data_IF_725102545890
#
_entry.id   IF_725102545890
#
_cell.length_a   1.000
_cell.length_b   1.000
_cell.length_c   1.000
_cell.angle_alpha   90.00
_cell.angle_beta   90.00
_cell.angle_gamma   90.00
#
_symmetry.space_group_name_H-M   'P 1'
#
loop_
_entity.id
_entity.type
_entity.pdbx_description
1 polymer ?
#
# COMPACT_ATOMS: atom_id res chain seq x y z
N UNK A 1 40.75 -23.98 47.05
CA UNK A 1 39.67 -23.01 46.70
C UNK A 1 39.89 -22.39 45.40
N UNK A 2 39.76 -23.19 44.09
CA UNK A 2 40.24 -22.57 42.94
C UNK A 2 39.09 -21.15 42.87
N UNK A 3 39.44 -20.35 42.77
CA UNK A 3 38.69 -19.01 42.04
C UNK A 3 38.03 -19.14 40.61
N UNK A 4 36.96 -19.25 40.77
CA UNK A 4 35.81 -19.02 39.22
C UNK A 4 36.27 -17.61 38.92
N UNK A 5 37.21 -17.75 37.53
CA UNK A 5 37.04 -16.81 36.39
C UNK A 5 35.27 -15.96 36.06
N UNK A 6 35.17 -15.16 36.32
CA UNK A 6 34.05 -14.49 35.77
C UNK A 6 34.28 -14.92 34.35
N UNK A 7 32.69 -14.91 33.46
CA UNK A 7 32.61 -15.44 32.36
C UNK A 7 32.80 -14.15 31.33
N UNK A 8 33.91 -14.25 30.54
CA UNK A 8 34.20 -13.35 29.57
C UNK A 8 32.81 -12.54 28.77
N UNK A 9 32.56 -10.75 28.97
CA UNK A 9 31.45 -10.44 28.92
C UNK A 9 31.48 -10.82 27.26
N UNK A 10 30.48 -10.82 26.64
CA UNK A 10 30.10 -11.35 25.16
C UNK A 10 30.96 -9.21 24.74
N UNK A 11 31.24 -9.47 23.74
CA UNK A 11 31.95 -8.04 22.96
C UNK A 11 30.39 -7.99 22.46
N UNK A 12 29.62 -7.12 22.70
CA UNK A 12 28.48 -6.60 21.48
C UNK A 12 28.97 -5.94 20.02
N UNK A 13 28.14 -5.99 18.94
CA UNK A 13 28.44 -5.78 17.59
C UNK A 13 29.04 -4.35 17.70
N UNK A 14 30.43 -5.04 17.04
CA UNK A 14 31.42 -4.39 16.72
C UNK A 14 30.89 -3.70 15.12
N UNK A 15 31.12 -1.59 15.06
CA UNK A 15 30.88 -1.17 13.21
C UNK A 15 31.83 -1.86 12.32
N UNK A 16 32.14 -2.37 11.71
CA UNK A 16 32.94 -2.64 10.30
C UNK A 16 33.81 -1.05 9.83
N UNK A 17 34.59 -1.40 9.70
CA UNK A 17 35.73 -0.64 8.99
C UNK A 17 35.16 0.46 7.81
N UNK A 18 34.46 1.59 7.64
CA UNK A 18 34.37 2.18 6.90
C UNK A 18 35.23 1.83 5.62
N UNK A 19 34.52 1.16 4.52
CA UNK A 19 35.65 0.87 3.13
C UNK A 19 34.92 1.73 1.68
N UNK A 20 33.45 2.29 2.11
CA UNK A 20 32.81 2.28 0.50
C UNK A 20 32.59 4.27 1.41
N UNK A 21 32.23 5.34 0.24
CA UNK A 21 32.11 6.27 0.23
C UNK A 21 30.33 6.30 -0.17
N UNK A 22 29.58 6.52 0.73
CA UNK A 22 28.52 6.57 0.85
C UNK A 22 27.75 7.20 2.59
N UNK A 23 26.05 8.19 1.84
CA UNK A 23 25.71 8.57 2.61
C UNK A 23 25.10 7.78 3.88
N UNK A 24 25.41 8.15 4.94
CA UNK A 24 24.78 7.32 6.42
C UNK A 24 24.23 8.09 6.99
N UNK A 25 23.65 9.28 6.79
CA UNK A 25 22.36 9.95 7.69
C UNK A 25 21.08 9.33 6.89
N UNK A 26 20.42 8.52 7.72
CA UNK A 26 19.04 8.07 7.22
C UNK A 26 17.85 9.29 6.76
N UNK A 27 17.83 10.76 7.71
CA UNK A 27 16.63 11.40 7.40
C UNK A 27 17.09 12.11 5.96
N UNK A 28 18.71 12.68 5.72
CA UNK A 28 19.54 12.91 4.57
C UNK A 28 19.16 12.68 3.48
N UNK A 29 19.43 10.82 3.43
CA UNK A 29 19.16 10.46 2.35
C UNK A 29 17.56 10.66 1.64
N UNK A 30 16.82 10.40 2.71
CA UNK A 30 15.04 10.68 2.62
C UNK A 30 15.14 12.24 2.05
N UNK A 31 15.71 13.49 2.29
CA UNK A 31 15.28 14.54 1.90
C UNK A 31 16.17 14.68 0.48
N UNK A 32 17.03 14.10 0.21
CA UNK A 32 17.94 14.00 -1.03
C UNK A 32 17.27 13.44 -2.38
N UNK A 33 17.28 12.00 -1.87
CA UNK A 33 15.98 11.44 -2.56
C UNK A 33 14.98 11.70 -3.07
N UNK A 34 14.13 12.49 -1.86
CA UNK A 34 12.66 12.96 -2.66
C UNK A 34 12.76 14.33 -3.40
N UNK A 35 14.21 15.16 -3.10
CA UNK A 35 14.65 16.40 -3.94
C UNK A 35 14.94 15.86 -5.47
N UNK A 36 15.57 14.78 -5.27
CA UNK A 36 16.37 14.37 -7.02
C UNK A 36 14.81 13.69 -7.53
N UNK A 37 13.57 13.15 -7.20
CA UNK A 37 12.44 12.50 -7.69
C UNK A 37 11.82 14.14 -8.26
N UNK A 38 11.35 15.24 -7.52
CA UNK A 38 11.03 16.21 -8.02
C UNK A 38 11.85 16.64 -8.83
N UNK A 39 12.75 16.74 -9.09
CA UNK A 39 14.09 17.35 -10.29
C UNK A 39 13.59 16.28 -11.33
N UNK A 40 13.52 15.55 -10.99
CA UNK A 40 13.96 14.23 -12.11
C UNK A 40 12.15 13.45 -12.99
N UNK A 41 11.12 13.77 -11.95
CA UNK A 41 9.76 12.84 -12.73
C UNK A 41 9.46 14.04 -13.08
N UNK A 42 8.35 13.79 -13.88
CA UNK A 42 7.41 15.37 -14.49
C UNK A 42 6.59 14.79 -13.95
N UNK A 43 6.02 15.81 -12.60
CA UNK A 43 4.67 16.14 -11.86
C UNK A 43 3.25 16.71 -11.99
N UNK A 44 3.58 17.66 -13.25
CA UNK A 44 2.61 18.17 -13.67
C UNK A 44 1.46 18.03 -13.96
N UNK A 45 1.40 16.47 -14.09
CA UNK A 45 -0.15 15.75 -14.20
C UNK A 45 -0.72 15.34 -13.05
N UNK A 46 -0.08 15.35 -11.70
CA UNK A 46 -0.25 15.28 -10.48
C UNK A 46 -0.84 16.32 -9.94
N UNK A 47 -2.18 15.87 -9.07
CA UNK A 47 -3.02 16.97 -8.50
C UNK A 47 -2.02 17.21 -7.29
N UNK A 48 -1.63 18.61 -7.05
CA UNK A 48 -0.69 19.37 -5.72
C UNK A 48 -1.08 18.86 -4.52
N UNK A 49 -1.83 18.06 -3.83
CA UNK A 49 -1.99 17.82 -2.49
C UNK A 49 -1.86 16.30 -2.80
N UNK A 50 -1.49 16.04 -4.02
CA UNK A 50 -1.39 14.40 -3.88
C UNK A 50 0.31 14.26 -4.80
N UNK A 51 1.64 15.30 -4.49
CA UNK A 51 2.62 15.47 -4.83
C UNK A 51 3.27 14.29 -4.22
N UNK A 52 2.86 14.41 -2.87
CA UNK A 52 3.92 13.50 -1.53
C UNK A 52 3.70 12.40 -1.98
N UNK A 53 2.40 11.64 -2.26
CA UNK A 53 1.61 10.13 -2.05
C UNK A 53 2.65 10.12 -3.53
N UNK A 54 2.77 10.85 -4.98
CA UNK A 54 3.20 10.69 -6.04
C UNK A 54 4.90 10.32 -5.89
N UNK A 55 5.58 11.29 -5.49
CA UNK A 55 7.04 10.84 -5.04
C UNK A 55 7.20 9.96 -4.07
N UNK A 56 6.84 9.61 -2.74
CA UNK A 56 6.36 8.31 -1.97
C UNK A 56 6.60 6.99 -2.97
N UNK A 57 5.24 7.10 -3.72
CA UNK A 57 5.24 5.83 -4.42
C UNK A 57 6.56 5.45 -5.33
N UNK A 58 7.12 6.78 -6.18
CA UNK A 58 8.23 6.94 -6.83
C UNK A 58 9.64 6.39 -5.78
N UNK A 59 9.85 6.89 -4.96
CA UNK A 59 11.09 6.46 -3.88
C UNK A 59 10.72 4.89 -3.79
N UNK A 60 9.76 4.84 -3.67
CA UNK A 60 9.54 3.10 -3.16
C UNK A 60 9.64 2.09 -4.50
N UNK A 61 9.91 2.73 -5.42
CA UNK A 61 9.83 1.51 -6.54
C UNK A 61 11.04 1.60 -7.60
N UNK A 62 11.98 2.97 -7.21
CA UNK A 62 12.99 3.85 -8.28
C UNK A 62 12.37 4.09 -9.18
N UNK A 63 11.32 4.47 -10.19
CA UNK A 63 10.79 4.33 -11.49
C UNK A 63 10.27 6.14 -11.51
N UNK A 64 10.88 6.64 -11.82
CA UNK A 64 10.84 8.20 -11.76
C UNK A 64 9.54 8.33 -13.07
N UNK A 65 9.70 7.75 -14.21
CA UNK A 65 8.18 7.36 -14.98
C UNK A 65 6.90 6.96 -14.39
N UNK A 66 7.06 6.39 -13.33
CA UNK A 66 5.94 6.05 -12.76
C UNK A 66 4.69 7.12 -12.52
N UNK A 67 4.86 8.72 -12.36
CA UNK A 67 4.33 10.06 -12.84
C UNK A 67 3.33 10.04 -13.88
N UNK A 68 3.80 9.24 -14.97
CA UNK A 68 3.23 8.97 -16.11
C UNK A 68 1.87 8.07 -15.84
N UNK A 69 2.14 7.55 -15.42
CA UNK A 69 1.04 6.41 -15.58
C UNK A 69 0.07 5.99 -14.11
N UNK A 70 0.11 7.06 -13.30
CA UNK A 70 -0.58 7.19 -11.86
C UNK A 70 -1.94 7.64 -12.63
N UNK A 71 -3.38 7.11 -11.79
CA UNK A 71 -4.32 7.60 -11.73
C UNK A 71 -4.73 7.98 -10.41
N UNK A 72 -4.99 8.93 -10.39
CA UNK A 72 -5.12 9.72 -8.86
C UNK A 72 -6.67 10.25 -8.71
N UNK A 73 -7.68 9.66 -7.90
CA UNK A 73 -8.80 10.09 -7.84
C UNK A 73 -8.89 11.41 -6.73
N UNK A 74 -9.75 12.90 -7.59
CA UNK A 74 -9.24 14.45 -7.08
C UNK A 74 -9.79 14.38 -4.82
N UNK A 75 -10.15 13.25 -4.52
CA UNK A 75 -10.62 13.47 -3.32
C UNK A 75 -10.19 12.79 -2.74
N UNK A 76 -9.01 11.67 -2.99
CA UNK A 76 -8.27 10.89 -2.47
C UNK A 76 -7.56 11.28 -1.22
N UNK A 77 -6.91 12.17 -1.22
CA UNK A 77 -5.93 12.50 -0.16
C UNK A 77 -7.04 13.19 1.03
N UNK A 78 -7.66 13.98 0.87
CA UNK A 78 -8.70 14.79 1.76
C UNK A 78 -9.46 13.06 2.81
N UNK A 79 -10.36 12.42 1.44
CA UNK A 79 -10.98 11.13 2.08
C UNK A 79 -10.00 10.22 2.96
N UNK A 80 -8.65 9.14 2.37
CA UNK A 80 -8.15 8.24 2.85
C UNK A 80 -7.39 9.18 4.26
N UNK A 81 -7.41 10.26 4.21
CA UNK A 81 -6.73 10.69 5.33
C UNK A 81 -7.82 11.18 6.84
N UNK A 82 -8.78 11.35 6.22
CA UNK A 82 -9.65 11.53 7.27
C UNK A 82 -10.51 10.12 8.12
N UNK A 83 -10.73 9.28 7.17
CA UNK A 83 -10.84 8.01 7.44
C UNK A 83 -9.72 7.41 8.30
N UNK A 84 -8.19 7.50 8.10
CA UNK A 84 -7.21 6.95 8.95
C UNK A 84 -7.34 7.68 10.33
N UNK A 85 -7.42 9.30 10.12
CA UNK A 85 -7.48 9.91 10.99
C UNK A 85 -8.96 9.38 12.31
N UNK A 86 -10.02 9.35 11.52
CA UNK A 86 -11.24 8.78 12.47
C UNK A 86 -10.72 7.08 12.72
N UNK A 87 -9.57 6.43 12.38
CA UNK A 87 -9.65 5.37 13.31
C UNK A 87 -9.76 3.95 12.38
N UNK A 88 -10.39 4.42 11.16
CA UNK A 88 -10.59 3.34 9.68
C UNK A 88 -9.30 2.48 9.80
N UNK A 89 -9.89 1.10 9.72
CA UNK A 89 -8.53 0.35 9.51
C UNK A 89 -8.08 0.33 7.70
N UNK A 90 -7.18 -0.56 8.25
CA UNK A 90 -6.50 -0.85 6.92
C UNK A 90 -6.58 -1.76 6.11
N UNK A 91 -7.20 -2.59 5.34
CA UNK A 91 -7.30 -4.04 4.78
C UNK A 91 -6.51 -4.39 3.66
N UNK A 92 -5.52 -5.17 4.32
CA UNK A 92 -4.54 -5.77 3.17
C UNK A 92 -4.45 -7.43 2.28
N UNK A 93 -4.41 -6.99 0.66
CA UNK A 93 -4.59 -8.35 0.32
C UNK A 93 -3.73 -9.29 0.30
N UNK A 94 -2.78 -8.89 0.28
CA UNK A 94 -1.05 -10.08 1.00
C UNK A 94 -0.55 -9.40 2.29
N UNK A 95 0.22 -10.04 3.22
CA UNK A 95 1.11 -9.95 4.26
C UNK A 95 2.07 -9.26 4.05
N UNK A 96 2.60 -9.10 2.61
CA UNK A 96 3.77 -7.94 2.17
C UNK A 96 3.19 -6.60 2.51
N UNK A 97 2.37 -6.50 1.69
CA UNK A 97 1.23 -5.27 1.51
C UNK A 97 1.22 -4.81 3.29
N UNK A 98 0.65 -5.34 4.06
CA UNK A 98 0.30 -5.06 5.35
C UNK A 98 1.73 -4.86 6.18
N UNK A 99 2.84 -5.31 6.04
CA UNK A 99 3.99 -5.60 6.85
C UNK A 99 4.76 -4.62 6.22
N UNK A 100 4.83 -3.94 4.83
CA UNK A 100 5.30 -2.18 4.25
C UNK A 100 4.51 -1.31 5.05
N UNK A 101 3.44 -1.27 6.09
CA UNK A 101 2.69 -0.34 6.31
C UNK A 101 3.49 -0.07 7.84
N UNK A 102 3.99 1.13 7.66
CA UNK A 102 4.58 2.17 8.91
C UNK A 102 3.59 2.64 9.79
N UNK A 103 3.49 1.53 10.95
CA UNK A 103 2.56 1.69 12.15
C UNK A 103 2.77 3.07 12.60
N UNK A 104 4.07 3.31 12.82
CA UNK A 104 4.29 4.76 13.18
C UNK A 104 3.74 5.93 12.98
N UNK A 105 3.03 5.24 11.41
CA UNK A 105 2.79 6.86 10.47
C UNK A 105 0.98 6.82 11.04
N UNK A 106 0.84 5.17 10.91
CA UNK A 106 -0.58 5.57 11.52
C UNK A 106 -1.49 6.74 12.39
N UNK A 107 -2.60 7.42 12.28
CA UNK A 107 -2.45 8.51 13.10
C UNK A 107 -3.71 8.11 14.75
N UNK A 108 -4.03 6.87 14.35
CA UNK A 108 -5.00 6.64 15.17
C UNK A 108 -4.70 4.79 16.18
N UNK A 109 -3.85 4.28 15.95
CA UNK A 109 -3.65 3.28 16.62
C UNK A 109 -4.49 2.04 15.13
N UNK A 110 -4.65 2.34 13.79
CA UNK A 110 -5.97 2.15 13.24
C UNK A 110 -5.09 0.43 12.88
N UNK A 111 -6.29 -0.48 13.20
CA UNK A 111 -6.02 -1.65 12.03
C UNK A 111 -5.64 -2.09 11.41
N UNK A 112 -4.52 -3.04 10.86
CA UNK A 112 -4.01 -3.54 9.74
C UNK A 112 -3.97 -4.73 9.28
N UNK A 113 -5.48 -5.32 8.48
CA UNK A 113 -5.99 -6.40 8.61
C UNK A 113 -5.12 -7.08 7.25
N UNK A 114 -5.03 -8.56 7.42
CA UNK A 114 -4.44 -9.54 6.36
C UNK A 114 -5.29 -10.18 6.55
N UNK A 115 -6.47 -10.93 5.97
CA UNK A 115 -7.13 -12.15 5.73
C UNK A 115 -6.87 -13.56 5.16
N UNK A 116 -5.90 -13.07 4.29
CA UNK A 116 -5.01 -13.91 3.26
C UNK A 116 -4.74 -15.49 4.28
N UNK A 117 -4.09 -15.25 5.57
CA UNK A 117 -3.88 -16.75 6.62
C UNK A 117 -5.25 -16.95 7.61
N UNK A 118 -6.42 -16.67 7.15
CA UNK A 118 -7.37 -16.99 7.82
C UNK A 118 -7.82 -18.64 7.07
N UNK A 119 -8.32 -19.51 8.29
CA UNK A 119 -8.31 -20.77 7.77
C UNK A 119 -9.48 -21.09 6.96
N UNK A 120 -10.67 -20.14 6.90
CA UNK A 120 -11.49 -20.78 6.01
C UNK A 120 -11.55 -20.34 4.40
N UNK A 121 -10.11 -19.99 4.23
CA UNK A 121 -9.78 -19.19 2.76
C UNK A 121 -9.53 -19.85 2.03
N UNK A 122 -8.76 -20.84 2.56
CA UNK A 122 -8.13 -22.18 1.22
C UNK A 122 -9.67 -23.01 0.88
N UNK A 123 -10.61 -23.36 1.91
CA UNK A 123 -12.20 -24.02 1.59
C UNK A 123 -12.88 -22.83 0.89
N UNK A 124 -12.65 -21.89 1.20
CA UNK A 124 -13.76 -20.57 0.02
C UNK A 124 -12.82 -20.71 -1.28
N UNK A 125 -12.11 -20.72 -1.64
CA UNK A 125 -10.70 -20.86 -2.96
C UNK A 125 -11.26 -22.02 -3.40
N UNK A 126 -11.34 -22.89 -2.77
CA UNK A 126 -11.50 -24.36 -3.86
C UNK A 126 -13.22 -24.15 -4.04
N UNK A 127 -13.87 -24.19 -3.16
CA UNK A 127 -15.63 -24.09 -3.19
C UNK A 127 -16.14 -23.10 -4.30
N UNK A 128 -14.99 -21.91 -4.69
CA UNK A 128 -16.06 -21.08 -5.68
C UNK A 128 -14.97 -21.07 -7.07
N UNK A 129 -14.18 -22.06 -7.07
CA UNK A 129 -12.93 -22.00 -7.76
C UNK A 129 -12.34 -20.85 -8.16
N UNK A 130 -12.02 -20.60 -7.10
CA UNK A 130 -11.10 -18.77 -7.16
C UNK A 130 -9.70 -18.67 -6.74
N UNK A 131 -9.43 -17.87 -6.34
CA UNK A 131 -8.00 -17.48 -5.87
C UNK A 131 -7.99 -17.13 -4.52
N UNK A 132 -6.98 -18.04 -3.74
CA UNK A 132 -7.04 -17.84 -1.97
C UNK A 132 -7.10 -16.20 -1.83
N UNK A 133 -6.31 -14.92 -2.56
CA UNK A 133 -6.45 -13.67 -2.39
C UNK A 133 -7.92 -12.73 -2.49
N UNK A 134 -8.88 -13.38 -3.67
CA UNK A 134 -9.93 -12.89 -4.09
C UNK A 134 -11.26 -13.41 -2.89
N UNK A 135 -11.40 -15.03 -2.39
CA UNK A 135 -11.50 -15.60 -1.16
C UNK A 135 -11.61 -14.73 0.14
N UNK A 136 -10.41 -14.31 0.39
CA UNK A 136 -9.84 -13.63 1.32
C UNK A 136 -10.47 -12.42 1.51
N UNK A 137 -10.53 -11.65 0.55
CA UNK A 137 -11.30 -10.19 0.29
C UNK A 137 -12.91 -10.20 0.62
N UNK A 138 -13.41 -11.43 0.43
CA UNK A 138 -14.94 -11.97 0.83
C UNK A 138 -14.68 -11.51 2.23
N UNK A 139 -13.89 -11.86 3.58
CA UNK A 139 -13.66 -11.87 4.37
C UNK A 139 -13.60 -10.19 5.03
N UNK A 140 -13.83 -9.45 4.18
CA UNK A 140 -13.59 -8.41 4.23
C UNK A 140 -15.00 -7.40 4.72
N UNK A 141 -15.76 -8.42 4.48
CA UNK A 141 -17.64 -7.10 4.49
C UNK A 141 -17.59 -6.99 5.60
N UNK A 142 -17.32 -7.52 7.09
CA UNK A 142 -17.60 -7.07 8.11
C UNK A 142 -16.65 -5.96 8.71
N UNK A 143 -15.53 -5.46 7.48
CA UNK A 143 -14.46 -4.58 8.65
C UNK A 143 -14.35 -3.48 7.33
N UNK A 144 -15.33 -3.43 5.95
CA UNK A 144 -14.82 -2.46 4.48
C UNK A 144 -15.91 -1.04 5.12
N UNK A 145 -16.59 -0.80 5.57
CA UNK A 145 -17.43 0.81 5.95
C UNK A 145 -16.28 0.70 6.53
N UNK A 146 -16.23 2.43 5.71
CA UNK A 146 -15.20 3.16 5.73
C UNK A 146 -13.62 2.94 6.10
N UNK A 147 -13.79 1.63 5.68
CA UNK A 147 -11.94 1.13 5.57
C UNK A 147 -11.17 1.77 4.46
N UNK A 148 -9.93 2.04 4.73
CA UNK A 148 -9.29 1.98 3.25
C UNK A 148 -8.38 0.23 3.10
N UNK A 149 -9.04 0.49 1.75
CA UNK A 149 -8.74 -0.98 0.83
C UNK A 149 -6.81 -0.66 0.43
N UNK A 150 -6.41 -1.79 0.34
CA UNK A 150 -4.84 -1.78 -0.05
C UNK A 150 -5.06 -3.35 -0.82
N UNK A 151 -4.83 -2.99 -1.95
CA UNK A 151 -4.44 -4.33 -3.07
C UNK A 151 -3.10 -3.92 -3.86
N UNK A 152 -2.23 -4.23 -3.35
CA UNK A 152 -0.75 -4.71 -4.03
C UNK A 152 -0.20 -5.81 -4.52
N UNK A 153 -1.20 -6.86 -4.57
CA UNK A 153 -0.52 -8.03 -5.44
C UNK A 153 -1.34 -8.71 -6.38
N UNK A 154 -3.03 -9.33 -6.04
CA UNK A 154 -3.39 -9.82 -6.77
C UNK A 154 -4.44 -9.20 -7.64
N UNK A 155 -4.84 -9.60 -9.09
CA UNK A 155 -5.98 -8.21 -9.95
C UNK A 155 -6.72 -8.84 -9.43
N UNK A 156 -6.97 -10.54 -9.25
CA UNK A 156 -8.29 -10.56 -8.29
C UNK A 156 -9.19 -10.37 -7.17
N UNK A 157 -7.94 -10.12 -6.78
CA UNK A 157 -8.60 -9.27 -4.80
C UNK A 157 -9.50 -7.55 -5.72
N UNK A 158 -8.49 -7.49 -6.35
CA UNK A 158 -9.19 -5.90 -6.67
C UNK A 158 -10.46 -6.46 -7.39
N UNK A 159 -10.77 -7.34 -8.67
CA UNK A 159 -12.04 -7.48 -9.39
C UNK A 159 -12.88 -7.95 -8.01
N UNK A 160 -12.87 -9.10 -7.69
CA UNK A 160 -13.33 -9.08 -6.45
C UNK A 160 -14.06 -8.29 -5.32
N UNK A 161 -12.99 -7.61 -4.94
CA UNK A 161 -13.18 -6.43 -4.34
C UNK A 161 -14.65 -5.53 -4.97
N UNK A 162 -14.39 -5.31 -6.28
CA UNK A 162 -15.25 -4.44 -7.11
C UNK A 162 -16.41 -4.90 -7.39
N UNK A 163 -16.46 -6.19 -7.61
CA UNK A 163 -17.83 -7.17 -7.62
C UNK A 163 -18.38 -7.32 -6.60
N UNK A 164 -17.88 -7.36 -5.64
CA UNK A 164 -18.73 -7.43 -3.59
C UNK A 164 -19.07 -5.85 -3.59
N UNK A 165 -18.55 -4.79 -4.23
CA UNK A 165 -19.39 -3.56 -3.89
C UNK A 165 -20.38 -3.17 -5.13
N UNK A 166 -20.67 -3.89 -6.09
CA UNK A 166 -21.41 -3.57 -7.32
C UNK A 166 -22.42 -4.78 -6.57
N UNK A 167 -22.47 -6.04 -5.87
CA UNK A 167 -23.50 -6.66 -5.21
C UNK A 167 -24.07 -6.05 -3.79
N UNK A 168 -23.71 -5.12 -3.50
CA UNK A 168 -24.19 -3.91 -2.60
C UNK A 168 -22.98 -4.16 -0.86
N UNK A 169 -22.15 -4.75 -1.06
CA UNK A 169 -21.18 -4.48 0.60
C UNK A 169 -20.93 -2.99 0.68
N UNK A 170 -21.12 -2.68 1.92
CA UNK A 170 -20.84 -1.39 2.16
C UNK A 170 -18.93 -0.77 1.44
N UNK A 171 -19.48 0.08 1.09
CA UNK A 171 -18.11 0.93 0.63
C UNK A 171 -16.85 1.33 1.56
N UNK A 172 -15.51 1.02 0.56
CA UNK A 172 -14.60 1.36 1.44
C UNK A 172 -14.42 3.04 1.18
N UNK A 173 -13.77 4.01 2.57
CA UNK A 173 -13.50 5.17 2.16
C UNK A 173 -12.64 5.37 1.20
N UNK A 174 -11.14 4.56 0.63
CA UNK A 174 -11.01 4.73 -0.27
C UNK A 174 -9.79 3.01 -0.77
N UNK A 175 -9.39 3.17 -2.24
CA UNK A 175 -9.65 2.17 -2.61
C UNK A 175 -7.41 2.71 -3.36
N UNK A 176 -6.51 1.81 -2.33
CA UNK A 176 -5.08 1.85 -2.80
C UNK A 176 -5.20 0.79 -3.68
N UNK A 177 -5.43 0.40 -5.03
CA UNK A 177 -5.16 -0.53 -6.10
C UNK A 177 -4.14 -0.91 -7.03
N UNK A 178 -3.08 -0.71 -6.37
CA UNK A 178 -1.98 -1.55 -7.61
C UNK A 178 -1.43 -2.56 -7.51
N UNK A 179 -2.50 -3.47 -7.96
CA UNK A 179 -1.93 -4.98 -8.08
C UNK A 179 -1.09 -5.00 -9.50
N UNK A 180 -0.04 -5.69 -9.29
CA UNK A 180 0.85 -6.16 -10.15
C UNK A 180 1.26 -7.62 -11.01
N UNK A 181 1.64 -7.30 -12.34
CA UNK A 181 1.09 -8.99 -13.16
C UNK A 181 0.94 -8.49 -14.51
N UNK A 182 0.88 -9.43 -15.27
CA UNK A 182 0.93 -9.74 -16.99
C UNK A 182 -0.46 -10.48 -16.95
N UNK A 183 -1.35 -10.93 -15.97
CA UNK A 183 -2.84 -11.42 -16.20
C UNK A 183 -3.85 -10.48 -15.80
N UNK A 184 -4.69 -9.92 -15.65
CA UNK A 184 -5.74 -9.39 -14.97
C UNK A 184 -4.91 -7.58 -14.35
N UNK A 185 -3.65 -7.50 -14.41
CA UNK A 185 -3.15 -5.97 -13.16
C UNK A 185 -3.80 -4.76 -14.26
N UNK A 186 -3.70 -4.93 -15.56
CA UNK A 186 -3.95 -3.65 -16.47
C UNK A 186 -5.71 -3.63 -15.98
N UNK A 187 -6.33 -4.77 -16.20
CA UNK A 187 -7.94 -4.87 -16.30
C UNK A 187 -8.32 -4.52 -15.47
N UNK A 188 -8.26 -5.06 -13.97
CA UNK A 188 -8.67 -4.85 -12.67
C UNK A 188 -8.48 -3.22 -12.37
N UNK A 189 -6.89 -2.69 -13.15
CA UNK A 189 -6.78 -1.35 -12.14
C UNK A 189 -7.86 -0.31 -13.55
N UNK A 190 -7.87 -0.60 -14.71
CA UNK A 190 -8.58 -0.17 -15.82
C UNK A 190 -10.16 0.04 -14.97
N UNK A 191 -10.64 -1.33 -14.26
CA UNK A 191 -12.15 -1.41 -13.95
C UNK A 191 -12.18 -0.26 -12.50
N UNK A 192 -11.38 -0.30 -11.89
CA UNK A 192 -11.85 0.56 -10.73
C UNK A 192 -11.39 2.12 -10.89
N UNK A 193 -10.70 2.27 -12.01
CA UNK A 193 -10.78 3.69 -12.80
C UNK A 193 -12.13 4.03 -13.68
N UNK A 194 -12.76 3.29 -14.13
CA UNK A 194 -13.87 3.18 -14.49
C UNK A 194 -14.86 3.15 -13.96
N UNK A 195 -14.83 2.77 -12.53
CA UNK A 195 -16.26 2.25 -11.32
C UNK A 195 -17.60 3.05 -11.42
N UNK A 196 -17.05 4.82 -11.49
CA UNK A 196 -18.08 5.76 -11.38
C UNK A 196 -18.63 5.95 -12.88
N UNK A 197 -17.65 6.01 -13.71
CA UNK A 197 -18.30 6.13 -15.23
C UNK A 197 -19.56 4.40 -15.51
N UNK A 198 -18.93 3.29 -15.32
CA UNK A 198 -19.77 2.27 -15.81
C UNK A 198 -20.88 2.24 -15.26
N UNK A 199 -20.54 2.16 -13.64
CA UNK A 199 -21.58 1.93 -12.47
C UNK A 199 -22.47 2.95 -11.32
N UNK A 200 -22.02 3.81 -12.02
CA UNK A 200 -22.28 5.45 -10.61
C UNK A 200 -21.58 5.30 -9.35
N UNK A 201 -20.84 4.54 -9.36
CA UNK A 201 -20.34 4.05 -7.98
C UNK A 201 -18.86 4.94 -7.96
N UNK A 202 -18.88 6.03 -7.23
CA UNK A 202 -17.68 7.16 -6.74
C UNK A 202 -16.80 6.71 -5.87
N UNK A 203 -15.90 5.77 -5.67
CA UNK A 203 -14.78 5.71 -4.87
C UNK A 203 -13.60 6.16 -5.02
N UNK A 204 -12.86 6.81 -3.83
CA UNK A 204 -11.55 7.82 -3.74
C UNK A 204 -10.46 6.90 -3.95
N UNK A 205 -9.52 7.08 -5.09
CA UNK A 205 -8.63 5.47 -5.28
C UNK A 205 -7.21 6.55 -5.83
N UNK A 206 -6.74 5.43 -5.89
CA UNK A 206 -4.58 5.41 -6.39
C UNK A 206 -4.92 4.17 -7.26
N UNK A 207 -4.25 4.17 -8.32
CA UNK A 207 -3.86 3.07 -9.42
C UNK A 207 -2.45 3.57 -10.15
N UNK A 208 -2.48 2.65 -10.68
CA UNK A 208 -1.02 2.60 -11.52
C UNK A 208 -1.56 1.87 -13.00
N UNK A 209 -1.48 2.68 -14.08
CA UNK A 209 -1.80 2.19 -15.19
C UNK A 209 -1.30 1.23 -15.49
N UNK A 210 -1.53 -0.05 -16.37
CA UNK A 210 -0.90 -1.03 -17.02
C UNK A 210 -0.22 -2.10 -16.03
N UNK A 211 0.81 -3.22 -16.57
CA UNK A 211 1.03 -4.24 -15.68
C UNK A 211 1.81 -3.70 -14.32
N UNK A 212 2.70 -2.33 -13.92
CA UNK A 212 3.00 -2.00 -12.87
C UNK A 212 2.47 -2.02 -11.82
N UNK A 213 3.16 -1.82 -10.97
CA UNK A 213 2.27 -1.65 -9.22
C UNK A 213 3.15 -2.75 -8.01
N UNK A 214 2.75 -3.32 -7.04
CA UNK A 214 2.66 -4.55 -6.19
C UNK A 214 3.24 -3.62 -4.50
N UNK A 215 3.31 -4.63 -3.96
CA UNK A 215 3.13 -4.37 -2.26
C UNK A 215 4.16 -3.04 -1.82
N UNK A 216 5.19 -2.96 -2.45
CA UNK A 216 6.14 -1.55 -2.29
C UNK A 216 5.66 -0.57 -2.74
N UNK A 217 4.86 -0.25 -3.91
CA UNK A 217 4.33 0.89 -4.36
C UNK A 217 2.76 1.11 -3.36
N UNK A 218 2.37 -0.19 -2.83
CA UNK A 218 1.07 -0.27 -2.19
C UNK A 218 0.96 0.57 -1.39
N UNK A 219 2.48 0.09 -0.31
CA UNK A 219 2.60 0.75 0.98
C UNK A 219 3.19 2.03 0.80
N UNK A 220 3.93 1.97 -0.19
CA UNK A 220 4.23 3.61 -0.49
C UNK A 220 3.11 4.38 -0.20
N UNK A 221 2.06 4.14 -0.96
CA UNK A 221 1.03 5.27 -1.19
C UNK A 221 0.15 5.05 0.36
N UNK A 222 0.48 3.88 0.84
CA UNK A 222 -0.70 4.07 2.30
C UNK A 222 0.22 5.10 3.30
N UNK A 223 1.81 4.84 3.13
CA UNK A 223 2.67 5.56 4.20
C UNK A 223 2.50 6.92 4.00
N UNK A 224 2.17 7.60 2.57
CA UNK A 224 2.13 8.99 2.49
C UNK A 224 0.63 9.26 2.76
N UNK A 225 -0.52 8.80 2.62
CA UNK A 225 -1.87 8.72 3.00
C UNK A 225 -1.73 8.84 4.20
N UNK A 226 -0.93 8.21 5.92
CA UNK A 226 -1.06 8.08 6.56
C UNK A 226 -0.64 9.55 7.42
N UNK A 227 0.32 10.23 6.96
CA UNK A 227 0.80 11.16 7.24
C UNK A 227 1.12 12.16 6.45
N UNK A 228 0.61 13.43 6.73
CA UNK A 228 1.40 14.65 6.36
C UNK A 228 2.96 15.05 5.96
N UNK A 229 3.74 15.13 7.19
CA UNK A 229 5.21 15.06 7.04
C UNK A 229 5.85 13.94 6.07
N UNK A 230 6.60 14.67 5.56
CA UNK A 230 7.55 13.97 4.47
C UNK A 230 8.63 12.78 5.94
#
# INVERSE_FOLDING_TARGET
MTAKQPPATEAGPQRPRRRYDYADSGPGIYWDSFAAIRREADLSRVPADAEKLAVRMIHGSGQVDLADDLLIHPDLISVARGALQSGAPVLCDVTMVATGVTRSRLPRNNDVLCLLGDPRVPVLARDWSTTRTAAAVSLWAPHLDGAVAAIGNAPTALFHLLEMILDGVPQPAAIVGCPVGFIGAAESKQALANLREEHGIDIPYVTVRGRRGGSAMTSSALNALAQEAE
#
